data_IF_034325352327
#
_entry.id   IF_034325352327
#
_cell.length_a   1.000
_cell.length_b   1.000
_cell.length_c   1.000
_cell.angle_alpha   90.00
_cell.angle_beta   90.00
_cell.angle_gamma   90.00
#
_symmetry.space_group_name_H-M   'P 1'
#
loop_
_entity.id
_entity.type
_entity.pdbx_description
1 polymer ?
#
# COMPACT_ATOMS: atom_id res chain seq x y z
N UNK A 1 -30.39 17.83 -17.26
CA UNK A 1 -31.95 18.39 -16.29
C UNK A 1 -32.41 18.33 -17.92
N UNK A 2 -32.25 19.87 -18.46
CA UNK A 2 -32.96 20.16 -19.48
C UNK A 2 -33.12 19.11 -20.97
N UNK A 3 -31.89 18.31 -21.38
CA UNK A 3 -32.24 16.90 -22.33
C UNK A 3 -33.28 15.85 -21.55
N UNK A 4 -33.05 15.33 -20.45
CA UNK A 4 -33.98 14.15 -20.16
C UNK A 4 -36.02 15.10 -19.89
N UNK A 5 -35.79 16.43 -19.87
CA UNK A 5 -36.78 16.89 -19.87
C UNK A 5 -38.14 16.95 -20.93
N UNK A 6 -37.25 16.81 -22.37
CA UNK A 6 -37.20 16.88 -23.56
C UNK A 6 -37.49 15.98 -24.00
N UNK A 7 -37.25 14.67 -23.80
CA UNK A 7 -37.13 13.45 -23.86
C UNK A 7 -38.49 12.85 -23.10
N UNK A 8 -38.91 13.31 -22.00
CA UNK A 8 -40.02 12.90 -20.98
C UNK A 8 -41.45 13.74 -21.68
N UNK A 9 -41.40 14.38 -22.29
CA UNK A 9 -41.93 15.44 -22.50
C UNK A 9 -42.79 15.07 -24.36
N UNK A 10 -41.65 14.46 -24.73
CA UNK A 10 -42.15 13.62 -26.60
C UNK A 10 -42.85 12.58 -26.23
N UNK A 11 -42.48 11.92 -24.95
CA UNK A 11 -42.85 10.36 -24.72
C UNK A 11 -44.05 10.40 -23.96
N UNK A 12 -44.54 11.48 -23.23
CA UNK A 12 -45.60 11.82 -22.85
C UNK A 12 -46.64 12.42 -23.48
N UNK A 13 -46.66 12.65 -24.81
CA UNK A 13 -47.31 13.13 -25.85
C UNK A 13 -47.41 12.19 -26.91
N UNK A 14 -46.71 11.06 -26.98
CA UNK A 14 -46.68 9.60 -28.09
C UNK A 14 -47.65 8.63 -27.63
N UNK A 15 -47.34 8.34 -26.15
CA UNK A 15 -48.02 7.10 -25.38
C UNK A 15 -49.07 7.29 -24.71
N UNK A 16 -50.04 8.39 -24.66
CA UNK A 16 -50.87 8.85 -23.71
C UNK A 16 -52.07 7.85 -24.15
N UNK A 17 -52.17 7.08 -25.35
CA UNK A 17 -53.28 6.60 -25.91
C UNK A 17 -52.78 5.13 -26.52
N UNK A 18 -53.27 4.04 -26.10
CA UNK A 18 -53.57 2.67 -26.61
C UNK A 18 -52.36 1.90 -26.31
N UNK A 19 -52.56 0.35 -26.06
CA UNK A 19 -51.76 -0.60 -25.56
C UNK A 19 -51.03 -1.08 -26.34
N UNK A 20 -49.64 -0.64 -26.34
CA UNK A 20 -48.47 -0.54 -26.97
C UNK A 20 -47.67 -2.19 -26.29
N UNK A 21 -47.91 -3.04 -27.14
CA UNK A 21 -47.35 -4.49 -27.27
C UNK A 21 -45.70 -3.71 -27.71
N UNK A 22 -44.78 -3.41 -27.13
CA UNK A 22 -43.07 -2.95 -27.19
C UNK A 22 -42.65 -4.02 -26.89
N UNK A 23 -41.81 -4.37 -28.15
CA UNK A 23 -41.45 -5.97 -28.60
C UNK A 23 -40.16 -5.82 -28.05
N UNK A 24 -39.54 -7.20 -27.77
CA UNK A 24 -38.33 -7.65 -27.18
C UNK A 24 -37.07 -7.41 -27.80
N UNK A 25 -36.81 -6.48 -28.40
CA UNK A 25 -35.77 -5.88 -28.94
C UNK A 25 -35.17 -4.51 -28.60
N UNK A 26 -35.92 -3.62 -27.37
CA UNK A 26 -35.89 -2.46 -27.21
C UNK A 26 -34.40 -1.69 -28.06
N UNK A 27 -33.17 -2.56 -27.27
CA UNK A 27 -31.99 -1.65 -27.80
C UNK A 27 -30.56 -2.84 -27.62
N UNK A 28 -30.36 -3.74 -29.05
CA UNK A 28 -29.99 -4.82 -28.96
C UNK A 28 -28.17 -3.81 -29.04
N UNK A 29 -27.97 -2.80 -29.84
CA UNK A 29 -26.58 -2.31 -29.67
C UNK A 29 -26.68 -1.29 -28.60
N UNK A 30 -27.21 -0.90 -27.65
CA UNK A 30 -26.35 0.14 -26.33
C UNK A 30 -24.92 -0.94 -26.03
N UNK A 31 -24.42 -0.07 -26.52
CA UNK A 31 -22.42 -0.25 -26.20
C UNK A 31 -22.35 0.46 -24.67
N UNK A 32 -22.84 0.99 -24.29
CA UNK A 32 -22.72 2.17 -23.09
C UNK A 32 -24.31 2.32 -22.05
N UNK A 33 -24.21 2.27 -20.96
CA UNK A 33 -24.81 1.82 -20.04
C UNK A 33 -24.44 2.82 -19.06
N UNK A 34 -25.08 3.84 -18.31
CA UNK A 34 -24.64 4.98 -17.21
C UNK A 34 -25.49 5.26 -16.26
N UNK A 35 -25.59 5.03 -15.02
CA UNK A 35 -26.25 5.02 -14.25
C UNK A 35 -25.86 5.49 -13.05
N UNK A 36 -25.40 6.66 -12.58
CA UNK A 36 -24.50 7.42 -11.83
C UNK A 36 -25.46 8.53 -11.03
N UNK A 37 -24.90 7.75 -9.27
CA UNK A 37 -25.24 8.52 -8.47
C UNK A 37 -27.00 8.35 -8.12
N UNK A 38 -27.21 6.88 -8.03
CA UNK A 38 -28.83 6.18 -7.62
C UNK A 38 -28.70 5.93 -6.33
N UNK A 39 -29.11 5.35 -5.50
CA UNK A 39 -29.17 4.72 -4.41
C UNK A 39 -29.54 3.14 -4.28
N UNK A 40 -28.57 2.17 -5.21
CA UNK A 40 -28.84 0.90 -5.42
C UNK A 40 -28.95 -0.03 -4.27
N UNK A 41 -28.06 0.75 -3.32
CA UNK A 41 -27.92 -0.17 -1.91
C UNK A 41 -27.24 -2.05 -2.58
N UNK A 42 -28.38 -2.76 -2.37
CA UNK A 42 -27.86 -4.02 -2.10
C UNK A 42 -28.42 -4.78 -3.82
N UNK A 43 -26.92 -5.15 -4.19
CA UNK A 43 -27.52 -5.45 -5.82
C UNK A 43 -26.64 -7.66 -6.00
N UNK A 44 -26.85 -7.95 -4.89
CA UNK A 44 -26.24 -9.27 -4.90
C UNK A 44 -27.65 -10.20 -5.73
N UNK A 45 -28.91 -10.02 -5.41
CA UNK A 45 -29.98 -11.00 -6.46
C UNK A 45 -29.86 -10.71 -8.30
N UNK A 46 -28.58 -9.71 -8.74
CA UNK A 46 -28.93 -9.85 -10.18
C UNK A 46 -28.87 -8.06 -10.12
N UNK A 47 -28.10 -7.51 -11.55
CA UNK A 47 -28.46 -6.60 -11.74
C UNK A 47 -29.35 -6.74 -12.90
N UNK A 48 -29.81 -8.22 -13.21
CA UNK A 48 -30.27 -7.97 -14.52
C UNK A 48 -31.73 -9.51 -14.28
N UNK A 49 -32.04 -9.90 -13.30
CA UNK A 49 -33.30 -11.33 -13.53
C UNK A 49 -34.02 -11.06 -12.44
N UNK A 50 -35.49 -11.66 -13.84
CA UNK A 50 -36.75 -12.77 -13.27
C UNK A 50 -37.67 -11.55 -12.97
N UNK A 51 -38.89 -11.90 -13.44
CA UNK A 51 -40.31 -11.29 -13.11
C UNK A 51 -41.42 -10.05 -14.13
N UNK A 52 -41.77 -10.28 -15.09
CA UNK A 52 -42.69 -9.22 -15.67
C UNK A 52 -42.63 -7.95 -15.33
N UNK A 53 -42.17 -7.22 -16.60
CA UNK A 53 -42.04 -5.88 -16.12
C UNK A 53 -42.35 -4.70 -17.56
N UNK A 54 -42.72 -3.14 -17.44
CA UNK A 54 -43.40 -2.70 -17.90
C UNK A 54 -42.41 -1.74 -19.05
N UNK A 55 -42.78 -0.77 -19.70
CA UNK A 55 -41.75 -0.08 -20.94
C UNK A 55 -40.98 0.84 -19.96
N UNK A 56 -39.68 1.44 -20.96
CA UNK A 56 -38.33 1.97 -20.77
C UNK A 56 -38.61 3.19 -20.07
N UNK A 57 -40.22 4.26 -20.44
CA UNK A 57 -40.51 5.57 -19.80
C UNK A 57 -40.86 4.97 -18.45
N UNK A 58 -41.65 3.91 -18.04
CA UNK A 58 -41.65 3.41 -16.90
C UNK A 58 -40.14 2.93 -16.29
N UNK A 59 -39.19 2.40 -16.67
CA UNK A 59 -37.95 1.86 -16.19
C UNK A 59 -37.03 3.28 -15.86
N UNK A 60 -37.58 4.09 -16.11
CA UNK A 60 -36.44 5.34 -15.61
C UNK A 60 -37.55 6.08 -14.46
N UNK A 61 -38.67 5.40 -14.68
CA UNK A 61 -39.58 6.26 -12.92
C UNK A 61 -39.88 5.48 -12.15
N UNK A 62 -39.74 3.59 -11.97
CA UNK A 62 -39.06 2.93 -11.24
C UNK A 62 -37.97 2.89 -10.78
N UNK A 63 -36.36 3.27 -11.73
CA UNK A 63 -35.51 3.95 -11.24
C UNK A 63 -35.40 4.65 -9.72
N UNK A 64 -36.49 5.39 -10.23
CA UNK A 64 -36.64 6.75 -9.42
C UNK A 64 -37.49 6.14 -8.20
N UNK A 65 -38.04 5.02 -7.94
CA UNK A 65 -39.11 4.93 -6.98
C UNK A 65 -39.26 3.31 -6.44
N UNK A 66 -38.07 2.62 -6.67
CA UNK A 66 -37.60 1.04 -6.16
C UNK A 66 -36.73 0.65 -7.19
N UNK A 67 -34.87 0.38 -6.68
CA UNK A 67 -33.76 0.04 -7.55
C UNK A 67 -34.37 -1.23 -7.57
N UNK A 68 -34.88 -2.10 -6.94
CA UNK A 68 -35.12 -3.65 -7.01
C UNK A 68 -35.94 -4.24 -8.16
N UNK A 69 -36.23 -3.30 -9.34
CA UNK A 69 -36.38 -3.35 -10.18
C UNK A 69 -35.90 -3.78 -11.41
N UNK A 70 -34.59 -3.25 -11.51
CA UNK A 70 -33.60 -3.39 -12.54
C UNK A 70 -33.85 -4.68 -13.15
N UNK A 71 -34.21 -5.86 -13.21
CA UNK A 71 -33.93 -7.06 -13.14
C UNK A 71 -34.87 -8.20 -13.80
N UNK A 72 -34.75 -8.33 -14.93
CA UNK A 72 -34.92 -9.20 -16.24
C UNK A 72 -34.44 -9.78 -17.54
N UNK A 73 -33.54 -10.46 -17.26
CA UNK A 73 -33.49 -11.76 -18.58
C UNK A 73 -33.04 -11.44 -19.83
N UNK A 74 -32.58 -10.21 -20.28
CA UNK A 74 -31.73 -9.97 -21.02
C UNK A 74 -30.44 -10.21 -21.23
N UNK A 75 -29.35 -11.07 -22.00
CA UNK A 75 -27.97 -10.84 -22.07
C UNK A 75 -27.41 -9.80 -23.13
N UNK A 76 -27.50 -8.72 -22.53
CA UNK A 76 -26.55 -7.31 -23.29
C UNK A 76 -25.13 -7.97 -23.54
N UNK A 77 -25.28 -8.20 -24.65
CA UNK A 77 -24.24 -8.86 -25.44
C UNK A 77 -23.46 -8.43 -26.64
N UNK A 78 -24.25 -7.14 -26.63
CA UNK A 78 -23.61 -5.80 -27.18
C UNK A 78 -22.77 -4.81 -25.90
N UNK A 79 -23.47 -4.38 -24.68
CA UNK A 79 -23.39 -3.44 -23.67
C UNK A 79 -21.68 -3.41 -23.34
N UNK A 80 -20.46 -2.58 -23.84
CA UNK A 80 -19.12 -2.63 -23.73
C UNK A 80 -18.49 -1.93 -22.23
N UNK A 81 -19.85 -0.69 -22.06
CA UNK A 81 -19.32 0.32 -20.79
C UNK A 81 -20.47 -0.01 -19.57
N UNK A 82 -20.45 -0.25 -18.55
CA UNK A 82 -21.06 -0.28 -17.61
C UNK A 82 -20.47 0.42 -16.64
N UNK A 83 -21.49 2.30 -15.73
CA UNK A 83 -20.87 3.18 -15.00
C UNK A 83 -22.18 2.83 -14.25
N UNK A 84 -21.68 2.49 -12.87
CA UNK A 84 -22.40 2.63 -11.54
C UNK A 84 -22.39 3.31 -10.58
N UNK A 85 -20.99 4.33 -10.73
CA UNK A 85 -20.29 5.43 -9.99
C UNK A 85 -21.12 5.77 -8.63
N UNK A 86 -21.23 5.77 -7.41
CA UNK A 86 -21.81 6.70 -6.38
C UNK A 86 -23.23 6.04 -6.16
N UNK A 87 -23.66 5.14 -6.39
CA UNK A 87 -24.79 4.14 -6.68
C UNK A 87 -24.94 3.58 -5.13
N UNK A 88 -24.10 4.07 -4.38
CA UNK A 88 -23.94 3.23 -2.71
C UNK A 88 -24.08 1.55 -2.33
N UNK A 89 -23.45 1.25 -3.38
CA UNK A 89 -23.59 -0.50 -3.85
C UNK A 89 -23.22 -0.84 -2.77
N UNK A 90 -23.80 -1.94 -1.83
CA UNK A 90 -23.07 -2.17 -0.55
C UNK A 90 -22.63 -4.02 -0.76
N UNK A 91 -23.10 -4.62 -1.58
CA UNK A 91 -22.28 -6.14 -1.74
C UNK A 91 -22.93 -6.32 -3.13
N UNK A 92 -21.84 -7.14 -3.67
CA UNK A 92 -21.88 -8.00 -4.89
C UNK A 92 -21.73 -9.41 -5.33
N UNK A 93 -22.28 -10.29 -5.92
CA UNK A 93 -22.39 -11.40 -6.04
C UNK A 93 -21.46 -12.31 -7.53
N UNK A 94 -22.12 -13.32 -7.96
CA UNK A 94 -21.82 -14.16 -8.86
C UNK A 94 -22.89 -13.84 -10.26
N UNK A 95 -24.07 -13.37 -9.23
CA UNK A 95 -25.48 -12.81 -10.45
C UNK A 95 -25.58 -11.37 -10.52
N UNK A 96 -24.52 -10.54 -9.61
CA UNK A 96 -24.89 -9.33 -9.74
C UNK A 96 -24.55 -8.81 -11.45
N UNK A 97 -23.59 -9.41 -12.22
CA UNK A 97 -23.22 -8.79 -13.30
C UNK A 97 -23.69 -9.82 -14.43
N UNK A 98 -24.41 -10.96 -14.08
CA UNK A 98 -24.35 -12.10 -14.76
C UNK A 98 -24.88 -11.55 -16.77
N UNK A 99 -25.84 -11.05 -16.34
CA UNK A 99 -26.91 -10.25 -17.56
C UNK A 99 -26.01 -9.68 -18.80
N UNK A 100 -24.67 -8.99 -18.00
CA UNK A 100 -23.60 -8.16 -19.44
C UNK A 100 -21.92 -8.69 -19.30
N UNK A 101 -21.89 -9.74 -19.62
CA UNK A 101 -20.55 -10.84 -19.90
C UNK A 101 -19.99 -10.06 -20.95
N UNK A 102 -20.25 -9.13 -22.35
CA UNK A 102 -19.68 -8.46 -22.73
C UNK A 102 -18.83 -7.21 -22.50
N UNK A 103 -19.24 -6.46 -20.98
CA UNK A 103 -18.49 -5.56 -20.46
C UNK A 103 -17.04 -5.42 -20.38
N UNK A 104 -16.44 -4.69 -20.98
CA UNK A 104 -15.14 -4.26 -20.66
C UNK A 104 -14.46 -3.37 -19.98
N UNK A 105 -16.03 -2.57 -19.75
CA UNK A 105 -14.84 -0.95 -18.72
C UNK A 105 -16.48 -1.20 -17.97
N UNK A 106 -15.99 -1.42 -16.57
CA UNK A 106 -16.71 -1.49 -15.52
C UNK A 106 -16.35 -0.26 -14.29
N UNK A 107 -16.87 0.69 -14.48
CA UNK A 107 -16.97 1.54 -13.15
C UNK A 107 -17.28 1.53 -11.99
N UNK A 108 -17.06 1.37 -11.07
CA UNK A 108 -17.80 0.91 -9.54
C UNK A 108 -17.61 2.12 -8.24
N UNK A 109 -17.19 2.88 -9.22
CA UNK A 109 -16.33 4.04 -7.66
C UNK A 109 -16.85 4.77 -7.06
N UNK A 110 -16.86 5.16 -5.57
CA UNK A 110 -17.74 5.91 -4.85
C UNK A 110 -18.87 5.86 -4.12
N UNK A 111 -19.15 3.76 -4.37
CA UNK A 111 -19.70 2.89 -3.51
C UNK A 111 -19.77 2.10 -2.18
N UNK A 112 -20.28 1.74 -1.51
CA UNK A 112 -19.53 1.43 -0.45
C UNK A 112 -20.14 -0.26 0.04
N UNK A 113 -19.16 -0.91 -1.01
CA UNK A 113 -18.81 -2.24 -1.10
C UNK A 113 -18.01 -2.92 -0.21
N UNK A 114 -19.27 -3.75 0.77
CA UNK A 114 -19.23 -4.20 2.04
C UNK A 114 -18.74 -5.90 2.20
N UNK A 115 -19.88 -6.27 1.38
CA UNK A 115 -19.65 -8.02 1.10
C UNK A 115 -19.54 -8.19 -0.73
N UNK A 116 -18.91 -9.20 -0.84
CA UNK A 116 -18.96 -9.77 -2.06
C UNK A 116 -18.95 -11.66 -1.48
N UNK A 117 -19.89 -12.05 -3.03
CA UNK A 117 -19.65 -13.63 -3.00
C UNK A 117 -18.87 -13.54 -4.01
N UNK A 118 -18.14 -15.06 -3.84
CA UNK A 118 -17.63 -15.85 -4.28
C UNK A 118 -17.66 -15.17 -6.36
N UNK A 119 -16.61 -15.51 -7.17
CA UNK A 119 -16.90 -15.38 -8.57
C UNK A 119 -17.44 -14.16 -9.05
N UNK A 120 -17.53 -13.19 -8.06
CA UNK A 120 -18.42 -11.83 -8.53
C UNK A 120 -18.19 -11.41 -9.99
N UNK A 121 -17.18 -11.47 -10.23
CA UNK A 121 -16.67 -10.38 -11.35
C UNK A 121 -16.57 -11.93 -12.86
N UNK A 122 -16.82 -12.96 -12.49
CA UNK A 122 -16.99 -13.84 -13.60
C UNK A 122 -17.34 -14.25 -14.01
N UNK A 123 -18.73 -13.53 -15.03
CA UNK A 123 -19.36 -13.48 -15.64
C UNK A 123 -19.07 -12.54 -16.98
N UNK A 124 -17.90 -11.33 -16.61
CA UNK A 124 -17.38 -10.34 -17.28
C UNK A 124 -16.45 -10.85 -17.81
N UNK A 125 -16.17 -11.66 -18.65
CA UNK A 125 -15.10 -12.56 -19.02
C UNK A 125 -14.03 -11.78 -20.29
N UNK A 126 -14.63 -10.38 -20.80
CA UNK A 126 -14.18 -9.43 -21.33
C UNK A 126 -13.86 -8.08 -20.89
N UNK A 127 -13.52 -8.23 -19.37
CA UNK A 127 -13.44 -6.55 -18.52
C UNK A 127 -12.04 -6.70 -18.60
N UNK A 128 -11.43 -5.26 -19.12
CA UNK A 128 -10.33 -4.50 -19.97
C UNK A 128 -10.17 -4.03 -18.32
N UNK A 129 -10.85 -2.94 -18.24
CA UNK A 129 -10.55 -1.91 -17.24
C UNK A 129 -11.72 -1.92 -15.85
N UNK A 130 -11.49 -2.14 -14.60
CA UNK A 130 -12.13 -2.32 -13.61
C UNK A 130 -11.72 -0.66 -12.71
N UNK A 131 -12.84 0.08 -12.29
CA UNK A 131 -12.20 1.36 -11.48
C UNK A 131 -13.16 1.05 -9.98
N UNK A 132 -12.30 0.27 -9.39
CA UNK A 132 -13.42 0.68 -7.68
C UNK A 132 -12.47 1.34 -6.92
N UNK A 133 -12.13 2.66 -7.61
CA UNK A 133 -11.70 3.99 -6.55
C UNK A 133 -12.52 4.28 -5.62
N UNK A 134 -12.42 4.32 -4.14
CA UNK A 134 -12.93 4.67 -3.34
C UNK A 134 -14.76 3.79 -3.33
N UNK A 135 -14.61 2.52 -3.65
CA UNK A 135 -15.98 1.68 -3.29
C UNK A 135 -15.54 0.91 -2.84
N UNK A 136 -14.50 0.84 -1.98
CA UNK A 136 -14.26 0.12 -0.17
C UNK A 136 -14.80 0.52 1.17
N UNK A 137 -16.47 -0.13 1.30
CA UNK A 137 -16.95 0.13 2.24
C UNK A 137 -16.02 0.26 3.46
N UNK A 138 -16.54 0.55 5.11
CA UNK A 138 -16.07 0.99 6.12
C UNK A 138 -15.92 -0.32 6.55
N UNK A 139 -14.79 -1.37 6.26
CA UNK A 139 -14.46 -2.67 7.33
C UNK A 139 -12.76 -2.48 7.96
N UNK A 140 -12.80 -3.64 8.49
CA UNK A 140 -11.79 -3.60 9.19
C UNK A 140 -10.29 -3.89 7.82
N UNK A 141 -9.14 -3.49 8.17
CA UNK A 141 -8.00 -4.01 6.81
C UNK A 141 -7.95 -5.71 7.13
N UNK A 142 -8.32 -6.35 7.67
CA UNK A 142 -8.09 -7.90 7.20
C UNK A 142 -9.59 -8.02 6.55
N UNK A 143 -10.88 -7.57 7.12
CA UNK A 143 -11.73 -7.79 5.85
C UNK A 143 -12.00 -6.92 4.83
N UNK A 144 -11.12 -6.41 4.36
CA UNK A 144 -10.51 -5.60 2.82
C UNK A 144 -10.27 -6.57 2.51
N UNK A 145 -8.65 -7.20 2.72
CA UNK A 145 -8.07 -8.04 2.30
C UNK A 145 -8.79 -9.19 1.59
N UNK A 146 -9.70 -9.27 2.49
CA UNK A 146 -10.55 -10.60 2.31
C UNK A 146 -11.63 -10.66 1.29
N UNK A 147 -12.57 -9.59 1.47
CA UNK A 147 -12.86 -9.12 0.40
C UNK A 147 -12.41 -9.14 -0.82
N UNK A 148 -11.31 -8.34 -1.50
CA UNK A 148 -10.93 -8.05 -2.58
C UNK A 148 -10.24 -9.22 -2.78
N UNK A 149 -9.65 -10.35 -2.33
CA UNK A 149 -9.03 -11.75 -2.38
C UNK A 149 -10.35 -13.08 -3.32
N UNK A 150 -11.95 -12.49 -2.29
CA UNK A 150 -13.08 -13.15 -3.07
C UNK A 150 -13.58 -12.02 -4.00
N UNK A 151 -13.35 -11.30 -4.51
CA UNK A 151 -13.80 -10.59 -5.86
C UNK A 151 -12.87 -10.97 -6.79
N UNK A 152 -11.99 -11.46 -6.43
CA UNK A 152 -10.66 -11.86 -7.48
C UNK A 152 -10.88 -13.38 -7.75
N UNK A 153 -11.58 -13.53 -6.79
CA UNK A 153 -11.78 -15.38 -6.99
C UNK A 153 -12.43 -15.92 -8.43
N UNK A 154 -11.91 -17.10 -9.00
CA UNK A 154 -12.75 -17.77 -10.01
C UNK A 154 -12.19 -19.14 -9.92
N UNK A 155 -12.52 -19.48 -10.69
CA UNK A 155 -12.75 -20.90 -11.00
C UNK A 155 -12.28 -21.49 -12.29
N UNK A 156 -12.52 -20.03 -13.30
CA UNK A 156 -11.95 -20.26 -15.08
C UNK A 156 -10.12 -20.55 -15.17
N UNK A 157 -10.18 -19.67 -16.55
CA UNK A 157 -8.74 -19.53 -16.72
C UNK A 157 -8.08 -18.14 -15.85
N UNK A 158 -8.50 -17.65 -15.03
CA UNK A 158 -8.03 -16.45 -14.58
C UNK A 158 -8.70 -14.95 -15.24
N UNK A 159 -8.33 -14.00 -14.74
CA UNK A 159 -8.93 -12.79 -15.69
C UNK A 159 -7.82 -12.29 -16.61
N UNK A 160 -7.89 -12.45 -18.20
CA UNK A 160 -6.39 -12.56 -18.20
C UNK A 160 -7.25 -11.44 -20.06
N UNK A 161 -8.21 -10.73 -19.51
CA UNK A 161 -8.45 -9.67 -20.26
C UNK A 161 -8.05 -8.42 -19.50
N UNK A 162 -8.31 -8.37 -18.22
CA UNK A 162 -8.37 -7.23 -17.34
C UNK A 162 -7.16 -7.15 -17.17
N UNK A 163 -6.88 -5.66 -17.86
CA UNK A 163 -5.63 -4.97 -18.10
C UNK A 163 -5.60 -3.69 -16.81
N UNK A 164 -6.20 -3.68 -16.49
CA UNK A 164 -6.30 -2.28 -15.40
C UNK A 164 -7.25 -2.13 -14.68
N UNK A 165 -6.69 -2.23 -13.14
CA UNK A 165 -7.51 -2.07 -11.92
C UNK A 165 -6.43 -1.01 -11.03
N UNK A 166 -8.18 0.07 -10.69
CA UNK A 166 -7.89 1.01 -9.84
C UNK A 166 -8.87 0.51 -8.43
N UNK A 167 -8.03 0.58 -7.31
CA UNK A 167 -8.01 0.29 -5.72
C UNK A 167 -7.71 1.85 -5.15
N UNK A 168 -7.76 2.96 -5.84
CA UNK A 168 -7.04 3.71 -5.28
C UNK A 168 -8.29 4.49 -4.04
N UNK A 169 -7.80 4.82 -3.07
CA UNK A 169 -8.59 5.82 -2.11
C UNK A 169 -9.76 5.00 -1.47
N UNK A 170 -9.27 3.76 -0.83
CA UNK A 170 -10.25 2.57 -0.53
C UNK A 170 -9.46 2.22 0.77
N UNK A 171 -8.56 2.93 1.62
CA UNK A 171 -8.42 2.42 2.72
C UNK A 171 -7.58 1.31 3.39
N UNK A 172 -6.88 0.90 2.25
CA UNK A 172 -6.48 -0.32 2.00
C UNK A 172 -5.30 -0.90 3.13
N UNK A 173 -5.36 -1.61 4.05
CA UNK A 173 -4.23 -1.74 5.47
C UNK A 173 -3.40 -2.29 4.61
N UNK A 174 -3.93 -3.79 4.45
CA UNK A 174 -2.89 -5.39 3.45
C UNK A 174 -3.55 -6.03 2.52
N UNK A 175 -2.85 -6.18 1.76
CA UNK A 175 -3.13 -7.33 0.78
C UNK A 175 -2.48 -8.34 1.19
N UNK A 176 -2.49 -9.36 0.54
CA UNK A 176 -2.49 -10.89 0.69
C UNK A 176 -1.55 -11.13 -0.74
N UNK A 177 -0.32 -12.03 -0.96
CA UNK A 177 0.78 -12.24 -1.61
C UNK A 177 0.07 -12.62 -2.78
N UNK A 178 -1.18 -13.34 -2.91
CA UNK A 178 -1.95 -14.24 -3.90
C UNK A 178 -3.04 -13.34 -4.25
N UNK A 179 -2.97 -12.25 -3.78
CA UNK A 179 -4.53 -11.30 -3.59
C UNK A 179 -4.75 -11.45 -5.34
N UNK A 180 -3.57 -11.45 -6.11
CA UNK A 180 -3.81 -10.88 -7.45
C UNK A 180 -3.44 -12.00 -8.47
N UNK A 181 -3.34 -13.54 -7.97
CA UNK A 181 -2.56 -14.20 -9.09
C UNK A 181 -3.60 -14.57 -10.24
N UNK A 182 -4.98 -14.40 -10.07
CA UNK A 182 -5.74 -15.23 -10.86
C UNK A 182 -5.97 -13.78 -12.00
N UNK A 183 -5.28 -12.35 -11.83
CA UNK A 183 -5.78 -11.68 -12.70
C UNK A 183 -4.38 -11.32 -13.66
N UNK A 184 -4.44 -12.38 -14.42
CA UNK A 184 -2.94 -12.66 -15.56
C UNK A 184 -2.80 -11.89 -16.54
N UNK A 185 -3.73 -10.73 -16.77
CA UNK A 185 -3.76 -10.04 -17.89
C UNK A 185 -3.18 -8.64 -17.35
N UNK A 186 -3.28 -8.35 -15.87
CA UNK A 186 -2.76 -7.07 -15.08
C UNK A 186 -1.57 -6.22 -15.67
N UNK A 187 -1.81 -5.24 -16.51
CA UNK A 187 -0.75 -4.24 -16.84
C UNK A 187 -0.93 -3.03 -16.19
N UNK A 188 -1.99 -2.29 -15.49
CA UNK A 188 -1.60 -1.46 -14.65
C UNK A 188 -2.68 -1.70 -13.56
N UNK A 189 -2.01 -1.46 -12.40
CA UNK A 189 -2.55 -1.51 -10.85
C UNK A 189 -2.31 -0.38 -10.29
N UNK A 190 -3.23 0.52 -9.86
CA UNK A 190 -3.43 1.77 -8.95
C UNK A 190 -4.11 1.45 -8.02
N UNK A 191 -2.97 1.39 -6.56
CA UNK A 191 -3.43 1.06 -5.12
C UNK A 191 -2.99 2.94 -4.48
N UNK A 192 -2.82 3.32 -5.32
CA UNK A 192 -2.95 5.20 -4.84
C UNK A 192 -3.92 5.69 -3.26
N UNK A 193 -3.26 6.16 -2.69
CA UNK A 193 -4.06 6.45 -1.17
C UNK A 193 -4.35 5.96 -0.98
N UNK A 194 -4.04 4.61 -0.03
CA UNK A 194 -4.40 3.33 0.83
C UNK A 194 -3.71 3.44 2.05
N UNK A 195 -3.78 2.94 2.37
CA UNK A 195 -2.86 2.79 4.28
C UNK A 195 -2.25 1.26 4.17
N UNK A 196 -1.53 0.93 2.90
CA UNK A 196 -0.96 -0.10 2.92
C UNK A 196 0.66 0.56 3.52
N UNK A 197 1.18 -0.78 4.33
CA UNK A 197 2.25 -0.45 5.13
C UNK A 197 3.78 -1.18 4.05
N UNK A 198 3.32 -2.22 3.47
CA UNK A 198 3.86 -3.15 2.27
C UNK A 198 2.72 -3.49 1.63
N UNK A 199 3.62 -3.88 0.44
CA UNK A 199 3.39 -4.93 -0.52
C UNK A 199 4.16 -5.87 -1.63
N UNK A 200 3.69 -6.99 -1.27
CA UNK A 200 4.24 -8.62 -1.42
C UNK A 200 3.25 -8.89 -2.68
N UNK A 201 4.03 -9.95 -3.18
CA UNK A 201 3.53 -10.37 -4.38
C UNK A 201 4.27 -11.96 -4.37
N UNK A 202 2.86 -13.25 -4.93
CA UNK A 202 3.51 -14.13 -4.64
C UNK A 202 4.52 -14.71 -6.38
N UNK A 203 5.40 -15.79 -5.83
CA UNK A 203 6.04 -15.35 -7.12
C UNK A 203 5.22 -16.01 -8.34
N UNK A 204 5.31 -15.69 -9.98
CA UNK A 204 4.60 -16.37 -10.78
C UNK A 204 3.12 -15.12 -10.94
N UNK A 205 3.16 -14.53 -10.07
CA UNK A 205 1.59 -13.64 -9.96
C UNK A 205 1.93 -12.23 -10.44
N UNK A 206 1.40 -11.46 -11.34
CA UNK A 206 1.35 -10.09 -12.01
C UNK A 206 2.46 -9.86 -12.95
N UNK A 207 2.75 -11.30 -13.86
CA UNK A 207 3.71 -11.06 -14.00
C UNK A 207 3.94 -10.28 -15.74
N UNK A 208 2.71 -9.72 -16.08
CA UNK A 208 2.31 -8.95 -17.05
C UNK A 208 2.36 -7.01 -16.48
N UNK A 209 2.47 -7.00 -15.07
CA UNK A 209 2.27 -5.64 -15.06
C UNK A 209 3.51 -4.97 -15.02
N UNK A 210 3.35 -3.82 -15.87
CA UNK A 210 3.57 -3.03 -16.43
C UNK A 210 4.19 -1.21 -15.37
N UNK A 211 2.72 -1.02 -14.94
CA UNK A 211 2.71 0.14 -13.96
C UNK A 211 1.74 -0.38 -12.70
N UNK A 212 3.04 0.37 -11.57
CA UNK A 212 1.86 0.24 -10.47
C UNK A 212 2.09 1.48 -9.55
N UNK A 213 1.17 1.98 -9.06
CA UNK A 213 0.61 3.41 -8.62
C UNK A 213 0.66 2.75 -6.92
N UNK A 214 1.77 2.96 -6.10
CA UNK A 214 1.79 2.96 -4.59
C UNK A 214 2.07 4.50 -3.77
N UNK A 215 1.54 5.85 -4.58
CA UNK A 215 1.77 6.78 -4.00
C UNK A 215 0.83 6.90 -2.95
N UNK A 216 1.39 8.17 -2.10
CA UNK A 216 0.40 8.15 -0.79
C UNK A 216 -0.27 7.45 0.14
N UNK A 217 0.88 6.33 0.59
CA UNK A 217 0.34 4.91 1.04
C UNK A 217 1.24 5.29 2.21
N UNK A 218 1.29 4.64 3.24
CA UNK A 218 2.46 4.65 4.45
C UNK A 218 3.79 3.96 4.70
N UNK A 219 4.23 3.42 3.36
CA UNK A 219 5.66 2.88 3.47
C UNK A 219 6.52 3.56 4.15
N UNK A 220 6.65 3.17 5.32
CA UNK A 220 7.62 3.15 6.34
C UNK A 220 8.41 2.04 6.89
N UNK A 221 9.18 2.51 7.20
CA UNK A 221 10.54 1.91 8.27
C UNK A 221 10.17 1.98 9.46
N UNK A 222 9.32 0.81 10.03
CA UNK A 222 8.53 1.32 11.67
C UNK A 222 9.84 0.30 12.31
N UNK A 223 10.90 1.70 13.15
CA UNK A 223 11.78 0.98 14.32
C UNK A 223 11.03 0.22 15.06
N UNK A 224 11.45 -1.29 15.57
CA UNK A 224 11.28 -1.78 16.98
C UNK A 224 11.20 -1.26 17.95
N UNK A 225 9.94 -0.69 18.89
CA UNK A 225 10.17 -0.31 20.30
C UNK A 225 10.99 -1.91 20.88
N UNK A 226 12.45 -1.04 21.39
CA UNK A 226 13.20 -2.12 22.34
C UNK A 226 12.57 -1.36 23.96
N UNK A 227 11.51 -2.23 24.59
CA UNK A 227 11.57 -2.15 25.84
C UNK A 227 12.77 -2.30 26.71
N UNK A 228 13.81 -1.47 27.05
CA UNK A 228 14.62 -1.89 27.93
C UNK A 228 14.35 -1.53 29.65
N UNK A 229 13.89 -3.04 29.95
CA UNK A 229 14.09 -3.40 31.22
C UNK A 229 14.77 -4.84 31.20
N UNK A 230 15.77 -4.91 31.60
CA UNK A 230 16.62 -5.95 31.99
C UNK A 230 16.36 -6.90 32.05
N UNK A 231 16.85 -7.66 31.05
CA UNK A 231 16.90 -8.95 30.49
C UNK A 231 17.49 -9.67 29.24
N UNK A 232 19.31 -9.56 29.57
CA UNK A 232 19.64 -9.85 28.25
C UNK A 232 19.31 -10.58 27.77
N UNK A 233 19.06 -10.73 26.31
CA UNK A 233 19.09 -11.61 25.15
C UNK A 233 17.86 -12.61 25.85
N UNK A 234 16.62 -12.11 25.01
CA UNK A 234 15.67 -12.92 24.14
C UNK A 234 14.95 -12.09 23.47
N UNK A 235 14.97 -12.31 22.24
CA UNK A 235 13.61 -11.73 21.17
C UNK A 235 14.55 -10.42 20.04
N UNK A 236 15.00 -11.13 19.08
CA UNK A 236 15.58 -11.19 17.74
C UNK A 236 14.36 -10.55 17.15
N UNK A 237 13.66 -9.29 17.21
CA UNK A 237 12.70 -8.95 16.19
C UNK A 237 13.11 -8.14 15.56
N UNK A 238 13.87 -8.95 14.35
CA UNK A 238 14.63 -8.23 13.40
C UNK A 238 13.10 -8.27 12.16
N UNK A 239 12.23 -6.85 12.30
CA UNK A 239 11.58 -6.64 11.29
C UNK A 239 12.35 -5.39 9.84
N UNK A 240 13.17 -5.85 9.40
CA UNK A 240 13.85 -5.22 8.24
C UNK A 240 12.74 -4.84 7.47
N UNK A 241 12.17 -3.56 7.16
CA UNK A 241 11.31 -3.33 6.01
C UNK A 241 12.43 -3.25 4.72
N UNK A 242 12.43 -4.40 4.04
CA UNK A 242 13.41 -4.22 2.45
C UNK A 242 12.19 -3.59 1.77
N UNK A 243 12.10 -2.79 1.41
CA UNK A 243 11.31 -2.34 0.17
C UNK A 243 11.30 -3.89 -0.81
N UNK A 244 10.73 -4.43 -1.16
CA UNK A 244 10.74 -6.20 -1.85
C UNK A 244 11.86 -6.08 -2.56
N UNK A 245 12.89 -6.32 -2.19
CA UNK A 245 13.89 -6.71 -3.36
C UNK A 245 13.82 -7.49 -3.97
N UNK A 246 13.09 -8.30 -3.72
CA UNK A 246 12.39 -9.26 -4.48
C UNK A 246 10.88 -8.71 -5.36
N UNK A 247 10.52 -7.55 -5.68
CA UNK A 247 9.67 -7.41 -5.90
C UNK A 247 9.95 -7.42 -7.82
N UNK A 248 11.02 -6.80 -7.86
CA UNK A 248 11.62 -6.61 -8.59
C UNK A 248 12.15 -8.35 -9.72
N UNK A 249 12.31 -9.41 -8.40
CA UNK A 249 12.53 -10.79 -9.39
C UNK A 249 10.85 -11.24 -9.67
N UNK A 250 10.02 -10.73 -9.34
CA UNK A 250 8.30 -11.49 -9.15
C UNK A 250 7.80 -10.54 -10.71
N UNK A 251 8.29 -9.08 -10.41
CA UNK A 251 7.24 -8.42 -11.70
C UNK A 251 8.38 -7.73 -12.73
N UNK A 252 8.95 -8.75 -13.45
CA UNK A 252 9.72 -8.80 -14.69
C UNK A 252 9.17 -7.93 -15.89
N UNK A 253 8.46 -7.12 -15.91
CA UNK A 253 7.67 -6.33 -16.88
C UNK A 253 7.27 -4.79 -16.63
N UNK A 254 7.89 -4.89 -14.76
CA UNK A 254 7.36 -3.02 -14.69
C UNK A 254 8.40 -2.62 -14.70
N UNK A 255 7.71 -1.40 -15.58
CA UNK A 255 8.71 -0.49 -16.13
C UNK A 255 8.19 1.38 -15.29
N UNK A 256 6.74 1.03 -15.00
CA UNK A 256 6.57 2.30 -14.45
C UNK A 256 6.02 2.05 -12.91
N UNK A 257 6.72 3.12 -12.23
CA UNK A 257 6.77 2.57 -10.39
C UNK A 257 6.36 4.33 -9.91
N UNK A 258 5.24 4.48 -8.86
CA UNK A 258 5.20 5.85 -8.37
C UNK A 258 5.29 5.19 -6.62
N UNK A 259 5.63 5.90 -6.40
CA UNK A 259 6.05 5.57 -4.55
C UNK A 259 5.84 7.13 -3.95
N UNK A 260 5.72 8.16 -4.30
CA UNK A 260 5.61 9.58 -3.96
C UNK A 260 4.53 9.84 -2.99
N UNK A 261 4.94 10.88 -1.65
CA UNK A 261 3.59 10.83 -1.05
C UNK A 261 3.53 9.72 -0.02
N UNK A 262 4.84 9.08 0.45
CA UNK A 262 5.06 8.04 1.57
C UNK A 262 5.95 8.62 2.02
N UNK A 263 5.67 8.36 3.51
CA UNK A 263 7.10 8.29 4.57
C UNK A 263 7.93 7.67 4.71
N UNK A 264 8.74 7.77 3.17
CA UNK A 264 10.04 6.90 3.07
C UNK A 264 10.84 7.22 4.30
N UNK A 265 11.90 6.07 4.87
CA UNK A 265 13.28 6.28 5.33
C UNK A 265 13.91 5.93 4.70
N UNK A 266 14.57 7.25 3.93
CA UNK A 266 16.20 6.86 3.42
C UNK A 266 17.04 6.44 3.82
N UNK A 267 17.29 5.73 4.73
CA UNK A 267 19.17 4.83 5.27
C UNK A 267 19.32 4.09 4.33
N UNK A 268 20.11 3.24 5.06
CA UNK A 268 20.96 2.12 4.24
C UNK A 268 20.58 1.19 3.82
N UNK A 269 19.11 0.69 4.33
CA UNK A 269 17.82 -0.27 3.85
C UNK A 269 17.42 -0.12 2.60
N UNK A 270 17.39 1.67 2.12
CA UNK A 270 16.84 2.00 0.81
C UNK A 270 17.99 1.59 -0.34
N UNK A 271 19.50 1.37 -0.02
CA UNK A 271 20.06 1.53 -1.04
C UNK A 271 19.85 0.25 -2.42
N UNK A 272 18.99 -0.71 -1.90
CA UNK A 272 19.19 -1.86 -3.12
C UNK A 272 17.92 -1.15 -4.03
N UNK A 273 16.96 -0.41 -3.68
CA UNK A 273 16.01 0.58 -4.03
C UNK A 273 16.68 1.76 -4.53
N UNK A 274 17.50 2.03 -4.38
CA UNK A 274 18.16 3.45 -5.04
C UNK A 274 19.13 2.98 -6.40
N UNK A 275 19.84 1.86 -5.97
CA UNK A 275 20.34 1.01 -6.99
C UNK A 275 19.38 0.55 -8.42
N UNK A 276 18.28 0.21 -8.06
CA UNK A 276 16.98 0.08 -9.19
C UNK A 276 16.88 1.12 -9.84
N UNK A 277 16.38 2.39 -8.85
CA UNK A 277 16.09 3.28 -9.07
C UNK A 277 16.91 4.42 -10.26
N UNK A 278 18.19 4.28 -10.26
CA UNK A 278 19.04 4.50 -11.33
C UNK A 278 19.48 4.07 -12.20
N UNK A 279 18.89 2.63 -12.95
CA UNK A 279 18.77 2.22 -13.77
C UNK A 279 17.62 2.74 -14.70
N UNK A 280 18.27 3.13 -16.13
CA UNK A 280 17.37 3.39 -17.42
C UNK A 280 15.42 2.46 -17.78
N UNK A 281 15.51 1.24 -17.39
CA UNK A 281 14.93 0.36 -17.63
C UNK A 281 13.56 0.53 -16.87
N UNK A 282 13.94 1.50 -15.82
CA UNK A 282 12.52 1.90 -14.90
C UNK A 282 12.16 3.27 -15.25
N UNK A 283 11.14 3.68 -15.60
CA UNK A 283 10.39 5.04 -15.10
C UNK A 283 9.81 5.22 -14.13
N UNK A 284 10.10 6.03 -12.94
CA UNK A 284 10.11 6.30 -11.77
C UNK A 284 9.33 7.40 -12.13
N UNK A 285 7.76 7.38 -11.72
CA UNK A 285 6.87 8.89 -11.79
C UNK A 285 6.78 9.77 -10.65
N UNK A 286 6.77 10.84 -10.71
CA UNK A 286 6.66 12.00 -9.68
C UNK A 286 8.11 11.91 -8.79
N UNK A 287 9.25 11.45 -9.40
CA UNK A 287 10.64 11.82 -8.81
C UNK A 287 10.84 13.15 -7.79
N UNK A 288 10.37 14.27 -8.62
CA UNK A 288 10.49 15.27 -7.23
C UNK A 288 9.32 15.51 -6.58
N UNK A 289 8.94 14.58 -6.30
CA UNK A 289 7.65 14.31 -5.08
C UNK A 289 8.08 13.22 -3.88
N UNK A 290 8.61 12.39 -4.42
CA UNK A 290 9.68 11.22 -3.77
C UNK A 290 10.09 11.88 -2.62
N UNK A 291 10.53 12.05 -1.74
CA UNK A 291 10.83 12.65 -0.67
C UNK A 291 11.05 12.14 0.56
N UNK A 292 11.85 11.75 1.68
CA UNK A 292 12.76 11.06 2.35
C UNK A 292 11.93 11.47 3.58
N UNK A 293 11.45 10.97 4.34
CA UNK A 293 10.95 11.23 5.74
C UNK A 293 11.94 11.14 6.87
N UNK A 294 12.37 9.92 6.77
CA UNK A 294 13.77 9.78 7.99
C UNK A 294 14.87 9.78 6.79
N UNK A 295 15.87 9.38 7.50
CA UNK A 295 16.26 9.93 8.92
C UNK A 295 16.43 11.37 9.20
N UNK A 296 16.30 12.38 10.11
CA UNK A 296 16.21 13.76 10.07
C UNK A 296 17.24 14.25 9.42
N UNK A 297 18.15 13.88 8.90
CA UNK A 297 19.94 14.51 8.30
C UNK A 297 19.30 14.26 6.76
N UNK A 298 17.86 13.69 6.16
CA UNK A 298 17.97 13.32 5.17
C UNK A 298 16.48 13.77 4.87
N UNK A 299 15.48 14.41 6.30
CA UNK A 299 13.96 14.76 5.74
C UNK A 299 14.30 15.73 4.99
N UNK A 300 12.73 15.61 3.85
CA UNK A 300 12.78 16.47 2.85
C UNK A 300 13.85 16.57 2.34
N UNK A 301 14.59 15.61 1.91
CA UNK A 301 15.31 15.72 0.72
C UNK A 301 14.48 14.57 -0.49
N UNK A 302 14.98 14.99 -1.76
CA UNK A 302 14.43 14.00 -2.58
C UNK A 302 14.90 12.80 -3.15
N UNK A 303 14.46 11.58 -2.87
CA UNK A 303 15.53 10.17 -3.01
C UNK A 303 16.05 10.07 -4.07
N UNK A 304 16.06 10.32 -5.37
CA UNK A 304 16.52 10.61 -6.82
C UNK A 304 17.79 11.46 -6.91
N UNK A 305 17.89 12.40 -5.97
CA UNK A 305 19.00 13.45 -5.84
C UNK A 305 20.27 12.48 -4.91
N UNK A 306 19.61 12.01 -4.11
CA UNK A 306 20.83 11.55 -2.87
C UNK A 306 22.22 11.59 -3.56
N UNK A 307 23.33 12.22 -3.79
CA UNK A 307 24.68 11.64 -4.28
C UNK A 307 24.93 11.34 -3.96
N UNK A 308 25.08 10.90 -1.93
CA UNK A 308 25.66 9.97 -0.95
C UNK A 308 24.82 8.84 -1.61
N UNK A 309 26.31 7.86 -1.14
CA UNK A 309 25.83 6.21 -0.87
C UNK A 309 25.05 6.57 0.24
N UNK A 310 23.83 5.70 0.30
CA UNK A 310 23.00 5.73 1.29
C UNK A 310 23.68 5.08 2.76
N UNK A 311 24.45 4.22 2.49
CA UNK A 311 25.27 3.21 3.38
C UNK A 311 26.72 3.92 3.61
N UNK A 312 27.16 5.14 3.37
CA UNK A 312 28.49 5.95 4.09
C UNK A 312 28.34 5.80 4.82
N UNK A 313 28.82 5.02 5.91
CA UNK A 313 29.24 5.63 7.17
C UNK A 313 29.46 6.83 7.52
N UNK A 314 29.70 7.87 8.34
CA UNK A 314 30.94 9.01 8.36
C UNK A 314 31.78 8.05 9.73
N UNK A 315 32.78 7.62 8.93
CA UNK A 315 33.92 6.69 9.90
C UNK A 315 34.09 7.93 10.92
N UNK A 316 33.84 8.70 11.35
CA UNK A 316 34.35 9.63 12.37
C UNK A 316 34.43 8.86 13.47
N UNK A 317 33.68 7.59 13.98
CA UNK A 317 34.28 6.73 15.38
C UNK A 317 35.52 6.08 15.31
N UNK A 318 35.81 6.06 13.95
CA UNK A 318 37.37 5.64 14.12
C UNK A 318 38.75 6.10 14.17
N UNK A 319 38.18 7.75 13.71
CA UNK A 319 39.12 8.37 13.48
C UNK A 319 39.71 9.18 14.45
N UNK A 320 38.02 9.46 15.74
CA UNK A 320 38.48 9.66 16.97
C UNK A 320 38.97 8.70 17.60
N UNK A 321 39.14 7.67 17.84
CA UNK A 321 39.71 6.58 18.73
C UNK A 321 40.56 6.21 18.36
N UNK A 322 41.33 6.32 17.36
CA UNK A 322 42.92 6.80 16.48
C UNK A 322 43.22 7.87 17.45
N UNK A 323 42.80 9.01 16.84
CA UNK A 323 43.48 10.24 17.35
C UNK A 323 43.14 10.04 19.32
N UNK A 324 42.42 9.51 19.79
CA UNK A 324 42.41 9.71 21.44
C UNK A 324 43.61 8.33 21.55
N UNK A 325 43.50 7.44 21.52
CA UNK A 325 44.96 6.45 21.65
C UNK A 325 46.37 7.09 21.32
N UNK A 326 46.21 7.37 20.04
CA UNK A 326 47.71 8.64 20.01
C UNK A 326 48.26 9.31 20.76
N UNK A 327 47.38 10.44 21.27
CA UNK A 327 47.42 11.42 22.38
C UNK A 327 47.61 10.99 23.59
N UNK A 328 46.66 9.16 24.32
CA UNK A 328 46.88 9.03 25.00
C UNK A 328 48.53 8.12 25.22
N UNK A 329 48.68 7.67 24.22
CA UNK A 329 50.37 7.19 24.03
C UNK A 329 51.33 8.14 23.99
N UNK A 330 51.17 9.29 23.55
CA UNK A 330 51.66 10.41 23.36
C UNK A 330 52.14 11.10 24.84
N UNK A 331 50.69 11.33 26.04
CA UNK A 331 51.41 11.71 27.16
C UNK A 331 52.07 10.40 28.23
N UNK A 332 51.48 9.19 27.88
CA UNK A 332 52.27 8.38 28.85
C UNK A 332 54.10 8.15 28.36
N UNK A 333 54.58 8.71 26.86
CA UNK A 333 55.73 8.70 26.57
C UNK A 333 56.56 10.08 26.95
N UNK A 334 55.56 11.46 27.33
CA UNK A 334 56.39 12.25 28.23
C UNK A 334 56.01 11.85 29.82
N UNK A 335 55.32 11.31 29.63
CA UNK A 335 55.09 11.20 31.65
C UNK A 335 56.48 10.03 31.75
N UNK A 336 56.75 9.00 31.14
CA UNK A 336 57.85 7.79 31.40
C UNK A 336 59.01 9.22 31.12
N UNK A 337 59.27 10.02 30.18
CA UNK A 337 60.47 10.76 30.18
C UNK A 337 60.56 11.70 31.28
N UNK A 338 59.38 12.55 31.93
CA UNK A 338 59.66 13.27 33.02
C UNK A 338 59.67 12.42 34.20
N UNK A 339 58.96 11.45 34.27
CA UNK A 339 59.40 10.14 35.15
C UNK A 339 60.66 9.86 35.58
N UNK A 340 61.57 9.67 34.64
CA UNK A 340 63.16 9.12 34.61
C UNK A 340 64.16 10.40 34.80
N UNK A 341 63.73 11.88 34.93
CA UNK A 341 64.37 12.87 35.18
C UNK A 341 63.86 13.61 37.10
N UNK A 342 63.13 12.70 37.76
CA UNK A 342 62.92 13.22 38.97
C UNK A 342 64.25 12.74 39.99
N UNK A 343 64.90 13.37 40.49
CA UNK A 343 65.37 12.72 40.98
C UNK A 343 65.51 12.05 42.42
N UNK A 344 65.50 10.82 42.96
CA UNK A 344 64.54 10.60 44.25
C UNK A 344 65.14 11.04 45.33
N UNK A 345 64.31 11.58 46.17
CA UNK A 345 64.87 12.12 47.35
C UNK A 345 65.69 10.89 48.39
N UNK A 346 66.67 11.87 48.96
CA UNK A 346 67.53 10.79 49.58
C UNK A 346 66.54 10.14 50.86
N UNK A 347 66.67 8.89 50.91
CA UNK A 347 65.97 8.24 52.38
C UNK A 347 65.97 8.64 53.71
N UNK A 348 65.16 8.92 54.44
CA UNK A 348 64.98 9.28 55.65
C UNK A 348 65.73 8.45 55.95
N UNK A 349 67.30 8.15 56.86
CA UNK A 349 67.21 7.03 57.87
C UNK A 349 66.76 7.22 59.24
N UNK A 350 65.32 6.66 59.56
CA UNK A 350 65.12 6.75 61.06
C UNK A 350 65.81 5.61 62.23
N UNK A 351 66.82 6.17 62.54
CA UNK A 351 67.50 5.57 64.09
C UNK A 351 66.75 5.65 64.98
N UNK A 352 67.53 3.81 65.34
CA UNK A 352 66.13 3.85 66.85
C UNK A 352 67.77 3.79 67.84
N UNK A 353 67.43 4.46 68.40
CA UNK A 353 68.16 4.20 69.89
C UNK A 353 67.73 3.49 71.01
N UNK A 354 68.37 2.67 71.69
CA UNK A 354 67.54 1.69 72.61
C UNK A 354 68.00 2.55 73.86
N UNK A 355 66.60 2.43 74.28
CA UNK A 355 66.61 2.49 75.93
C UNK A 355 65.90 1.46 76.46
N UNK A 356 67.13 0.92 77.78
CA UNK A 356 66.97 0.14 78.71
C UNK A 356 65.38 0.27 79.85
N UNK A 357 64.82 -0.63 80.31
CA UNK A 357 64.58 -0.73 81.61
C UNK A 357 63.23 0.00 81.71
N UNK A 358 62.00 -1.14 82.18
CA UNK A 358 61.01 -1.09 83.09
C UNK A 358 59.74 -0.56 82.75
N UNK A 359 58.71 -1.25 82.41
CA UNK A 359 57.75 -1.02 83.19
C UNK A 359 56.83 0.17 82.05
N UNK A 360 55.23 -0.33 82.01
CA UNK A 360 54.19 0.49 82.31
C UNK A 360 53.39 1.17 80.93
N UNK A 361 52.90 0.58 79.92
CA UNK A 361 52.14 1.61 79.15
C UNK A 361 51.81 2.68 78.64
N UNK A 362 52.37 3.28 77.88
CA UNK A 362 51.89 4.37 77.26
C UNK A 362 51.47 4.23 75.73
N UNK A 363 50.23 4.78 74.73
CA UNK A 363 49.91 4.65 73.76
C UNK A 363 50.84 5.34 72.64
N UNK A 364 51.01 4.94 71.50
CA UNK A 364 51.31 5.44 70.30
C UNK A 364 51.00 6.89 69.63
N UNK A 365 51.40 7.69 69.93
CA UNK A 365 50.82 8.93 69.05
C UNK A 365 51.63 9.09 67.95
N UNK A 366 50.98 8.62 66.75
CA UNK A 366 51.45 9.26 65.56
C UNK A 366 52.15 10.80 65.31
N UNK A 367 53.22 11.20 64.85
CA UNK A 367 53.52 12.25 64.30
C UNK A 367 54.00 12.07 62.85
#
# INVERSE_FOLDING_TARGET
MLFILHILRFLEEEFATEDVQIHERAFPHMDTLTMTGNSFGDISDGLFTEGKVPPIALFLILVELNPALLFTGEVHSSLSLLNLTGNGITKISSDTFKGAPAVQFLYLNDNDIRQAGRYAFEPMQRLRVLDMTGALGRRSAASKADLISILFETEKRGFVELAELKLANNQIGKLYKDTFCKVLGLRRLDLSNNNLSYFEVAPNCLRSLEALDLSGNHFTVVRTKYSSASAQFTGLSVRFFKFPTTLWDSLESLSTLDISGNPLNCDCSMQPFSAIAKQEKYSFLNQGKTLCASPPNRAGKNLFELKEDLCKSSSWGLGTLILLVVVSAACLLVYRHYRNRIPVPPAFQFGYSGLDSDDDAVRPEFV
#
